data_IF_357574934554
#
_entry.id   IF_357574934554
#
_cell.length_a   1.000
_cell.length_b   1.000
_cell.length_c   1.000
_cell.angle_alpha   90.00
_cell.angle_beta   90.00
_cell.angle_gamma   90.00
#
_symmetry.space_group_name_H-M   'P 1'
#
loop_
_entity.id
_entity.type
_entity.pdbx_description
1 polymer ?
#
# COMPACT_ATOMS: atom_id res chain seq x y z
N UNK A 1 17.66 22.42 -21.30
CA UNK A 1 17.98 22.62 -19.32
C UNK A 1 18.58 21.65 -19.39
N UNK A 2 19.64 21.90 -18.48
CA UNK A 2 20.82 21.09 -18.38
C UNK A 2 20.04 20.16 -16.97
N UNK A 3 19.45 19.11 -17.35
CA UNK A 3 19.00 17.95 -17.05
C UNK A 3 19.59 17.37 -14.93
N UNK A 4 19.38 18.47 -14.26
CA UNK A 4 19.54 18.07 -12.76
C UNK A 4 18.61 18.43 -11.74
N UNK A 5 17.81 17.88 -11.97
CA UNK A 5 16.12 17.60 -11.14
C UNK A 5 16.46 16.75 -10.45
N UNK A 6 15.90 17.14 -9.06
CA UNK A 6 15.63 16.69 -8.05
C UNK A 6 14.77 16.25 -7.75
N UNK A 7 13.55 16.38 -8.58
CA UNK A 7 12.70 15.18 -8.21
C UNK A 7 12.21 14.07 -9.07
N UNK A 8 13.27 13.58 -9.62
CA UNK A 8 13.41 12.20 -10.43
C UNK A 8 14.86 11.47 -10.62
N UNK A 9 15.34 10.19 -10.93
CA UNK A 9 16.39 9.76 -11.34
C UNK A 9 17.30 8.85 -10.26
N UNK A 10 16.99 8.91 -9.02
CA UNK A 10 17.54 8.38 -8.46
C UNK A 10 17.26 7.06 -8.48
N UNK A 11 17.93 6.04 -8.10
CA UNK A 11 18.43 4.48 -7.70
C UNK A 11 18.69 4.01 -6.46
N UNK A 12 17.76 3.32 -6.04
CA UNK A 12 18.29 2.88 -4.87
C UNK A 12 17.29 1.72 -4.05
N UNK A 13 17.88 0.84 -3.20
CA UNK A 13 16.71 -0.08 -2.89
C UNK A 13 16.20 -0.22 -1.65
N UNK A 14 15.64 -1.47 -0.99
CA UNK A 14 15.02 -1.07 0.29
C UNK A 14 15.94 -1.04 1.56
N UNK A 15 16.93 -1.46 1.64
CA UNK A 15 17.74 -1.41 2.51
C UNK A 15 18.29 0.39 2.85
N UNK A 16 18.42 0.94 1.46
CA UNK A 16 19.25 2.48 1.33
C UNK A 16 18.04 2.94 1.74
N UNK A 17 16.78 3.07 1.45
CA UNK A 17 15.99 3.51 1.94
C UNK A 17 15.38 3.43 3.65
N UNK A 18 15.77 2.02 4.38
CA UNK A 18 15.47 1.67 5.39
C UNK A 18 16.22 3.06 6.39
N UNK A 19 17.66 2.97 5.52
CA UNK A 19 19.25 3.78 6.47
C UNK A 19 18.14 5.57 6.39
N UNK A 20 17.17 5.97 5.35
CA UNK A 20 16.74 6.80 5.37
C UNK A 20 15.90 7.31 6.36
N UNK A 21 14.70 6.03 6.07
CA UNK A 21 13.55 6.13 7.55
C UNK A 21 13.98 5.90 8.70
N UNK A 22 14.87 5.81 8.74
CA UNK A 22 15.62 4.73 11.01
C UNK A 22 16.36 6.27 10.96
N UNK A 23 16.80 7.30 9.69
CA UNK A 23 17.08 8.52 10.22
C UNK A 23 16.16 9.62 10.46
N UNK A 24 14.91 9.66 9.96
CA UNK A 24 13.55 10.52 10.51
C UNK A 24 13.31 9.81 11.71
N UNK A 25 13.19 8.44 12.30
CA UNK A 25 13.00 7.96 13.56
C UNK A 25 13.59 8.46 14.49
N UNK A 26 15.35 7.85 14.13
CA UNK A 26 15.85 8.36 15.53
C UNK A 26 16.10 9.70 15.67
N UNK A 27 15.77 10.37 14.83
CA UNK A 27 15.53 12.00 15.00
C UNK A 27 16.65 12.57 14.50
N UNK A 28 17.78 12.18 13.32
CA UNK A 28 18.78 12.97 12.81
C UNK A 28 20.04 12.39 12.35
N UNK A 29 19.94 10.96 12.21
CA UNK A 29 21.05 10.35 12.15
C UNK A 29 20.79 8.47 12.06
N UNK A 30 22.14 7.91 11.88
CA UNK A 30 21.74 6.08 11.43
C UNK A 30 23.40 5.40 12.76
N UNK A 31 23.17 4.83 13.21
CA UNK A 31 24.08 4.33 13.88
C UNK A 31 24.95 5.45 14.66
N UNK A 32 26.31 6.12 14.64
CA UNK A 32 26.98 7.09 15.53
C UNK A 32 27.16 8.25 14.53
N UNK A 33 26.58 8.25 13.53
CA UNK A 33 26.74 9.19 12.36
C UNK A 33 25.25 10.22 12.72
N UNK A 34 25.35 11.87 13.22
CA UNK A 34 24.34 12.38 12.71
C UNK A 34 24.46 13.38 11.56
N UNK A 35 23.75 13.49 10.60
CA UNK A 35 23.25 13.94 9.40
C UNK A 35 22.43 15.30 9.67
N UNK A 36 21.61 15.44 10.46
CA UNK A 36 20.84 16.67 10.60
C UNK A 36 20.48 16.82 12.28
N UNK A 37 20.10 17.82 12.80
CA UNK A 37 19.58 17.90 14.78
C UNK A 37 18.00 17.95 14.38
N UNK A 38 17.20 17.60 15.24
CA UNK A 38 16.41 17.19 15.70
C UNK A 38 15.20 18.29 15.78
N UNK A 39 16.12 19.91 15.47
CA UNK A 39 15.15 21.17 15.27
C UNK A 39 14.87 21.26 13.57
N UNK A 40 15.92 20.56 13.15
CA UNK A 40 15.86 20.95 10.89
C UNK A 40 14.86 19.72 11.26
N UNK A 41 15.12 18.49 11.46
CA UNK A 41 14.06 17.02 11.13
C UNK A 41 12.69 17.91 11.47
N UNK A 42 12.58 18.36 12.53
CA UNK A 42 10.91 19.14 12.75
C UNK A 42 10.38 19.92 11.91
N UNK A 43 11.32 21.13 11.65
CA UNK A 43 11.06 21.98 10.25
C UNK A 43 10.35 21.09 9.11
N UNK A 44 11.16 20.23 8.98
CA UNK A 44 10.83 19.47 7.97
C UNK A 44 9.55 18.68 7.67
N UNK A 45 9.51 18.05 9.04
CA UNK A 45 8.22 17.24 9.15
C UNK A 45 6.86 17.85 9.56
N UNK A 46 6.83 18.90 9.88
CA UNK A 46 6.35 20.03 10.32
C UNK A 46 4.96 20.21 9.41
N UNK A 47 3.62 20.60 9.69
CA UNK A 47 2.57 20.62 8.92
C UNK A 47 2.84 22.48 8.25
N UNK A 48 2.53 22.44 6.98
CA UNK A 48 2.75 23.56 6.32
C UNK A 48 1.26 24.28 6.37
N UNK A 49 1.32 25.65 7.24
CA UNK A 49 0.51 26.28 7.65
C UNK A 49 -1.13 26.75 6.35
N UNK A 50 -0.64 26.36 5.08
CA UNK A 50 -1.78 26.06 3.79
C UNK A 50 -2.89 25.17 4.01
N UNK A 51 -1.67 23.67 4.27
CA UNK A 51 -1.99 22.32 4.17
C UNK A 51 -1.25 21.38 4.58
N UNK A 52 -2.00 21.04 5.82
CA UNK A 52 -1.26 20.45 6.82
C UNK A 52 -0.69 19.02 6.63
N UNK A 53 -0.99 18.00 5.40
CA UNK A 53 -0.67 17.14 4.27
C UNK A 53 0.64 17.27 3.87
N UNK A 54 1.26 18.22 3.75
CA UNK A 54 2.24 18.68 3.54
C UNK A 54 3.49 19.15 3.83
N UNK A 55 4.65 18.38 4.28
CA UNK A 55 6.09 19.30 5.16
C UNK A 55 6.59 20.00 4.14
N UNK A 56 7.78 19.77 4.18
CA UNK A 56 9.27 20.06 3.31
C UNK A 56 9.82 19.14 3.00
N UNK A 57 9.26 18.99 1.22
CA UNK A 57 9.42 17.79 0.97
C UNK A 57 9.29 16.40 1.41
N UNK A 58 8.24 16.46 2.39
CA UNK A 58 7.38 15.11 2.70
C UNK A 58 5.82 14.98 2.19
N UNK A 59 5.07 14.31 1.98
CA UNK A 59 3.49 14.07 2.48
C UNK A 59 3.35 13.66 3.61
N UNK A 60 2.45 14.34 4.28
CA UNK A 60 2.28 13.96 5.65
C UNK A 60 1.05 13.29 5.74
N UNK A 61 0.71 12.16 6.63
CA UNK A 61 -0.74 11.48 7.10
C UNK A 61 -1.82 12.92 7.67
N UNK A 62 -1.02 13.45 8.51
CA UNK A 62 -2.07 14.67 9.52
C UNK A 62 -3.60 14.42 9.87
N UNK A 63 -4.70 14.78 9.62
CA UNK A 63 -6.10 14.28 10.08
C UNK A 63 -6.43 13.05 8.41
N UNK A 64 -5.36 11.73 8.60
CA UNK A 64 -6.04 10.74 7.91
C UNK A 64 -6.31 11.11 6.20
N UNK A 65 -5.68 12.25 6.16
CA UNK A 65 -5.25 12.83 4.97
C UNK A 65 -4.74 12.55 3.76
N UNK A 66 -3.71 11.57 4.12
CA UNK A 66 -3.26 10.31 3.17
C UNK A 66 -3.35 8.53 3.58
N UNK A 67 -4.18 8.55 4.14
CA UNK A 67 -4.63 7.14 4.72
C UNK A 67 -5.00 6.23 3.61
N UNK A 68 -5.00 6.73 2.61
CA UNK A 68 -5.37 5.82 1.12
C UNK A 68 -3.82 4.92 0.82
N UNK A 69 -2.91 5.94 1.28
CA UNK A 69 -1.50 5.27 1.08
C UNK A 69 -0.71 5.23 1.93
N UNK A 70 -0.68 5.80 3.15
CA UNK A 70 0.15 5.47 4.65
C UNK A 70 -0.29 4.64 5.72
N UNK A 71 -1.71 3.70 5.49
CA UNK A 71 -2.69 3.48 6.35
C UNK A 71 -3.50 4.01 6.65
N UNK A 72 -4.76 4.66 7.48
CA UNK A 72 -5.49 4.65 8.88
C UNK A 72 -5.17 4.55 9.54
N UNK A 73 -4.47 3.42 10.04
CA UNK A 73 -3.82 3.05 11.44
C UNK A 73 -2.53 4.07 11.79
N UNK A 74 -1.43 4.81 10.62
CA UNK A 74 -0.47 5.56 10.85
C UNK A 74 -0.94 7.02 11.65
N UNK A 75 -0.46 7.22 12.85
CA UNK A 75 -0.24 8.88 13.06
C UNK A 75 -0.40 9.60 12.18
N UNK A 76 -0.69 10.51 12.93
CA UNK A 76 -0.62 12.02 12.24
C UNK A 76 0.48 12.77 11.82
N UNK A 77 1.51 12.09 12.97
CA UNK A 77 3.03 12.90 12.16
C UNK A 77 3.59 12.17 11.58
N UNK A 78 2.91 10.89 10.84
CA UNK A 78 3.99 10.01 9.71
C UNK A 78 3.61 11.06 8.73
N UNK A 79 5.02 10.66 8.15
CA UNK A 79 5.79 11.27 6.79
C UNK A 79 6.11 10.13 5.76
N UNK A 80 5.68 10.57 4.41
CA UNK A 80 6.19 10.06 3.31
C UNK A 80 6.16 10.17 1.82
N UNK A 81 6.19 9.46 0.87
CA UNK A 81 6.24 9.95 -0.64
C UNK A 81 6.03 8.48 -0.90
N UNK A 82 5.03 8.60 -2.55
CA UNK A 82 4.71 8.15 -3.08
C UNK A 82 5.77 8.44 -4.72
N UNK A 83 6.41 6.97 -5.35
CA UNK A 83 6.56 7.20 -6.90
C UNK A 83 5.81 6.89 -8.19
N UNK A 84 6.13 7.58 -9.10
CA UNK A 84 5.44 7.13 -10.36
C UNK A 84 5.47 5.74 -10.63
N UNK A 85 6.23 5.13 -10.22
CA UNK A 85 6.21 3.73 -10.56
C UNK A 85 5.94 2.75 -9.79
N UNK A 86 5.05 3.07 -9.03
CA UNK A 86 4.26 2.31 -7.69
C UNK A 86 5.19 1.91 -6.56
N UNK A 87 5.83 3.25 -6.41
CA UNK A 87 6.92 3.19 -4.97
C UNK A 87 6.28 3.24 -4.04
N UNK A 88 6.55 3.58 -2.86
CA UNK A 88 5.69 4.04 -1.37
C UNK A 88 6.71 3.85 -0.14
N UNK A 89 7.28 5.16 0.58
CA UNK A 89 8.04 4.83 1.71
C UNK A 89 7.45 5.62 2.38
N UNK A 90 6.46 5.42 3.85
CA UNK A 90 6.31 5.53 4.97
C UNK A 90 6.62 5.43 6.36
N UNK A 91 6.68 6.76 6.56
CA UNK A 91 8.02 6.83 8.39
C UNK A 91 7.11 7.08 9.05
N UNK A 92 6.43 6.71 10.32
CA UNK A 92 5.63 6.97 11.44
C UNK A 92 6.66 7.57 12.82
N UNK A 93 7.45 8.31 12.91
CA UNK A 93 8.27 8.44 14.06
C UNK A 93 7.31 8.49 15.53
N UNK A 94 6.13 8.51 15.44
CA UNK A 94 5.43 8.34 16.90
C UNK A 94 5.65 6.85 16.87
N UNK A 95 5.34 5.88 16.28
CA UNK A 95 5.27 4.27 15.93
C UNK A 95 6.53 3.85 16.00
N UNK A 96 7.14 4.75 15.68
CA UNK A 96 8.87 3.72 15.22
C UNK A 96 8.82 2.75 14.07
N UNK A 97 7.53 3.07 13.17
CA UNK A 97 7.51 2.12 12.16
C UNK A 97 7.57 2.71 10.69
N UNK A 98 8.80 2.00 9.80
CA UNK A 98 8.84 2.11 8.77
C UNK A 98 7.75 0.89 7.57
N UNK A 99 7.81 1.43 6.28
CA UNK A 99 6.84 0.73 5.49
C UNK A 99 7.73 1.18 4.09
N UNK A 100 8.50 0.81 3.80
CA UNK A 100 9.00 0.79 2.56
C UNK A 100 8.57 -0.27 0.91
N UNK A 101 7.61 -0.17 0.18
CA UNK A 101 7.56 -0.80 -0.40
C UNK A 101 7.64 -0.73 -2.60
N UNK A 102 8.76 -1.37 -2.86
CA UNK A 102 9.13 -0.98 -4.00
C UNK A 102 8.36 -2.17 -5.23
N UNK A 103 8.08 -1.66 -6.04
CA UNK A 103 7.39 -2.09 -7.22
C UNK A 103 7.58 -1.48 -8.48
N UNK A 104 7.11 -2.37 -9.80
CA UNK A 104 7.52 -1.51 -11.13
C UNK A 104 6.07 -1.41 -11.35
N UNK A 105 4.74 -1.12 -11.09
CA UNK A 105 3.96 -0.93 -11.57
C UNK A 105 3.42 -0.32 -12.67
N UNK A 106 4.23 0.81 -13.22
CA UNK A 106 4.62 1.32 -14.22
C UNK A 106 5.41 0.31 -15.71
N UNK A 107 5.91 -0.24 -15.34
CA UNK A 107 6.46 -1.85 -16.65
C UNK A 107 5.26 -3.04 -16.87
N UNK A 108 3.96 -2.49 -16.82
CA UNK A 108 3.02 -3.42 -17.25
C UNK A 108 2.28 -2.70 -18.91
N UNK A 109 1.86 -3.48 -19.26
CA UNK A 109 0.67 -2.67 -20.45
C UNK A 109 -0.20 -1.71 -20.09
N UNK A 110 -0.14 -0.95 -20.64
CA UNK A 110 -1.30 0.12 -20.72
C UNK A 110 -2.89 -0.94 -21.19
N UNK A 111 -3.80 -0.67 -20.58
CA UNK A 111 -5.10 -1.62 -21.17
C UNK A 111 -5.43 -1.39 -21.93
N UNK A 112 -5.85 0.14 -22.49
CA UNK A 112 -6.10 0.81 -23.70
C UNK A 112 -5.74 1.66 -24.61
N UNK A 113 -4.53 1.48 -24.92
CA UNK A 113 -3.81 1.75 -25.53
C UNK A 113 -4.22 2.57 -26.71
N UNK A 114 -5.57 2.43 -27.13
CA UNK A 114 -6.28 2.66 -28.31
C UNK A 114 -6.72 4.32 -27.95
N UNK A 115 -6.83 4.54 -26.83
CA UNK A 115 -7.32 6.27 -26.25
C UNK A 115 -6.13 6.51 -25.55
N UNK A 116 -6.27 8.43 -25.72
CA UNK A 116 -5.47 9.31 -24.93
C UNK A 116 -5.72 9.29 -23.48
N UNK A 117 -7.20 8.88 -23.07
CA UNK A 117 -7.83 9.02 -21.75
C UNK A 117 -7.37 8.15 -21.29
N UNK A 118 -6.71 6.80 -21.70
CA UNK A 118 -6.17 5.79 -20.53
C UNK A 118 -4.71 5.44 -20.89
N UNK A 119 -3.93 6.56 -21.63
CA UNK A 119 -2.87 6.21 -21.89
C UNK A 119 -1.38 6.15 -20.35
N UNK A 120 -2.28 6.28 -19.18
CA UNK A 120 -1.50 6.14 -18.05
C UNK A 120 -2.05 5.05 -17.05
N UNK A 121 -3.31 4.22 -17.65
CA UNK A 121 -3.95 3.00 -17.14
C UNK A 121 -2.90 1.76 -17.33
N UNK A 122 -2.01 1.32 -17.11
CA UNK A 122 -1.21 0.11 -16.84
C UNK A 122 -1.99 -0.77 -15.93
N UNK A 123 -2.19 -2.27 -16.54
CA UNK A 123 -2.45 -2.95 -16.08
C UNK A 123 -1.62 -3.42 -14.79
N UNK A 124 -0.68 -2.95 -14.04
CA UNK A 124 -0.39 -2.78 -13.08
C UNK A 124 -0.55 -2.07 -11.56
N UNK A 125 -1.26 -0.42 -12.24
CA UNK A 125 -2.23 0.11 -11.03
C UNK A 125 -3.34 -0.60 -11.04
N UNK A 126 -3.63 -1.57 -11.72
CA UNK A 126 -4.83 -2.46 -10.95
C UNK A 126 -4.99 -3.59 -10.07
N UNK A 127 -3.31 -4.01 -9.90
CA UNK A 127 -2.96 -4.51 -8.54
C UNK A 127 -2.88 -3.92 -7.36
N UNK A 128 -3.57 -4.76 -6.07
CA UNK A 128 -3.75 -4.06 -4.74
C UNK A 128 -2.85 -3.94 -4.39
N UNK A 129 -1.60 -4.05 -4.42
CA UNK A 129 -0.20 -3.37 -4.08
C UNK A 129 -0.05 -2.10 -4.95
N UNK A 130 -0.99 -1.41 -5.79
CA UNK A 130 -0.55 -0.19 -6.68
C UNK A 130 -1.95 0.61 -5.87
N UNK A 131 -2.61 0.34 -4.95
CA UNK A 131 -3.38 0.97 -4.04
C UNK A 131 -2.98 1.33 -2.47
N UNK A 132 -1.07 0.76 -2.38
CA UNK A 132 -0.80 1.26 -1.18
C UNK A 132 -1.42 0.88 -0.18
N UNK A 133 -2.43 1.87 0.26
CA UNK A 133 -3.37 1.49 2.08
C UNK A 133 -3.41 0.23 2.63
N UNK A 134 -3.89 -0.96 1.61
CA UNK A 134 -3.74 -2.48 2.39
C UNK A 134 -2.70 -2.57 2.74
N UNK A 135 -1.14 -2.55 2.17
CA UNK A 135 -0.13 -3.31 2.31
C UNK A 135 0.60 -2.14 3.39
N UNK A 136 0.46 -1.44 3.50
CA UNK A 136 0.89 -0.08 4.21
C UNK A 136 0.07 -0.78 6.13
N UNK A 137 -1.23 -0.52 5.80
CA UNK A 137 -2.13 -1.12 6.54
C UNK A 137 -1.83 -2.49 7.83
N UNK A 138 -1.69 -3.24 6.55
CA UNK A 138 -0.89 -4.84 6.58
C UNK A 138 0.65 -4.65 7.45
N UNK A 139 1.39 -3.64 7.19
CA UNK A 139 2.35 -3.41 7.99
C UNK A 139 2.30 -2.76 9.51
N UNK A 140 1.99 -2.06 9.39
CA UNK A 140 1.44 -1.17 10.60
C UNK A 140 0.57 -1.99 11.59
N UNK A 141 -0.27 -2.90 10.92
CA UNK A 141 -1.17 -3.93 11.83
C UNK A 141 -0.34 -4.93 12.16
N UNK A 142 0.62 -4.59 11.80
CA UNK A 142 1.58 -6.10 12.37
C UNK A 142 2.38 -5.55 13.47
N UNK A 143 2.77 -4.59 13.64
CA UNK A 143 3.71 -3.48 14.47
C UNK A 143 2.93 -3.76 15.81
N UNK A 144 1.52 -3.38 15.87
CA UNK A 144 0.58 -2.84 16.83
C UNK A 144 -0.11 -4.32 17.31
N UNK A 145 0.38 -4.43 18.48
CA UNK A 145 0.10 -5.32 19.35
C UNK A 145 -1.21 -6.75 18.71
N UNK A 146 -0.32 -8.09 18.68
CA UNK A 146 -0.95 -9.08 17.58
C UNK A 146 -2.23 -9.78 18.15
N UNK A 147 -3.44 -9.22 18.21
CA UNK A 147 -4.50 -9.01 18.73
C UNK A 147 -4.89 -10.23 17.07
N UNK A 148 -4.99 -11.76 17.69
CA UNK A 148 -5.67 -12.75 16.43
C UNK A 148 -6.63 -12.10 15.92
N UNK A 149 -7.98 -11.38 16.64
CA UNK A 149 -9.21 -11.00 16.47
C UNK A 149 -8.97 -9.86 15.51
N UNK A 150 -8.26 -8.67 16.12
CA UNK A 150 -7.68 -7.69 15.19
C UNK A 150 -7.31 -8.24 13.52
N UNK A 151 -6.32 -9.07 13.04
CA UNK A 151 -5.70 -9.58 12.55
C UNK A 151 -6.94 -10.21 11.67
N UNK A 152 -7.48 -10.89 11.71
CA UNK A 152 -9.17 -11.88 11.51
C UNK A 152 -9.89 -10.46 10.82
N UNK A 153 -10.19 -9.49 10.91
CA UNK A 153 -11.40 -8.43 11.25
C UNK A 153 -10.63 -7.94 10.33
N UNK A 154 -9.34 -7.55 10.11
CA UNK A 154 -8.11 -6.42 8.98
C UNK A 154 -8.52 -7.51 7.45
N UNK A 155 -8.50 -8.77 7.43
CA UNK A 155 -8.57 -10.12 6.98
C UNK A 155 -10.01 -10.14 6.18
N UNK A 156 -10.76 -9.81 6.84
CA UNK A 156 -12.14 -9.80 6.60
C UNK A 156 -12.67 -8.38 6.05
N UNK A 157 -12.00 -7.43 6.61
CA UNK A 157 -12.28 -5.99 5.61
C UNK A 157 -11.45 -5.84 4.02
N UNK A 158 -10.11 -6.43 3.98
CA UNK A 158 -9.63 -6.75 2.75
C UNK A 158 -10.38 -6.86 1.52
N UNK A 159 -10.59 -8.72 2.17
CA UNK A 159 -10.87 -9.54 0.83
C UNK A 159 -12.36 -9.02 0.53
N UNK A 160 -13.28 -7.72 1.54
CA UNK A 160 -14.79 -7.76 1.51
C UNK A 160 -14.90 -6.34 0.52
N UNK A 161 -13.59 -5.34 0.54
CA UNK A 161 -13.48 -4.45 0.07
C UNK A 161 -12.85 -4.37 -1.39
N UNK A 162 -12.19 -5.19 -1.83
CA UNK A 162 -11.52 -5.74 -2.92
C UNK A 162 -12.49 -6.26 -3.73
N UNK A 163 -13.74 -7.08 -3.58
CA UNK A 163 -14.39 -7.68 -4.06
C UNK A 163 -15.61 -6.51 -4.01
N UNK A 164 -15.71 -6.12 -3.25
CA UNK A 164 -16.71 -5.02 -3.65
C UNK A 164 -16.42 -3.67 -4.67
N UNK A 165 -15.03 -3.39 -4.53
CA UNK A 165 -14.03 -2.66 -5.92
C UNK A 165 -14.43 -3.53 -7.27
N UNK A 166 -14.00 -4.30 -7.31
CA UNK A 166 -14.22 -5.69 -8.55
C UNK A 166 -15.69 -5.40 -9.05
N UNK A 167 -16.20 -5.16 -8.11
CA UNK A 167 -18.26 -4.95 -8.44
C UNK A 167 -18.28 -4.15 -8.60
N UNK A 168 -17.84 -2.85 -8.02
CA UNK A 168 -18.00 -1.31 -8.69
C UNK A 168 -17.75 -1.29 -10.01
N UNK A 169 -16.54 -2.01 -10.80
CA UNK A 169 -15.88 -1.31 -11.71
C UNK A 169 -16.26 -2.42 -12.79
N UNK A 170 -16.57 -3.32 -12.79
CA UNK A 170 -17.21 -5.19 -13.51
C UNK A 170 -16.80 -4.63 -15.06
N UNK A 171 -16.94 -3.43 -15.71
CA UNK A 171 -16.95 -3.42 -16.90
C UNK A 171 -15.39 -3.40 -17.46
N UNK A 172 -14.50 -3.10 -16.93
CA UNK A 172 -13.12 -2.46 -16.58
C UNK A 172 -12.58 -3.82 -16.07
N UNK A 173 -12.97 -4.58 -15.52
CA UNK A 173 -12.17 -6.18 -14.61
C UNK A 173 -11.25 -6.61 -16.17
N UNK A 174 -9.75 -6.92 -14.64
CA UNK A 174 -8.58 -7.09 -15.82
C UNK A 174 -8.32 -8.64 -14.57
N UNK A 175 -7.93 -9.47 -15.47
CA UNK A 175 -7.03 -10.95 -14.73
C UNK A 175 -6.51 -10.40 -13.43
N UNK A 176 -5.60 -9.10 -13.60
CA UNK A 176 -5.08 -9.07 -12.15
C UNK A 176 -6.09 -8.70 -10.92
N UNK A 177 -7.39 -7.78 -11.18
CA UNK A 177 -8.06 -7.96 -10.39
C UNK A 177 -8.57 -9.48 -9.84
N UNK A 178 -8.72 -10.12 -10.99
CA UNK A 178 -9.25 -11.46 -10.61
C UNK A 178 -8.20 -12.28 -9.60
N UNK A 179 -6.59 -12.09 -9.62
CA UNK A 179 -5.62 -12.79 -9.08
C UNK A 179 -5.36 -12.36 -7.56
N UNK A 180 -5.78 -11.06 -7.34
CA UNK A 180 -5.73 -10.46 -6.24
C UNK A 180 -6.72 -10.68 -5.35
N UNK A 181 -7.84 -10.74 -5.89
CA UNK A 181 -8.84 -11.51 -4.87
C UNK A 181 -8.75 -13.01 -4.56
N UNK A 182 -8.48 -13.67 -5.69
CA UNK A 182 -7.94 -14.83 -5.17
C UNK A 182 -7.01 -15.02 -4.37
N UNK A 183 -5.47 -14.04 -4.17
CA UNK A 183 -4.48 -14.04 -2.96
C UNK A 183 -5.41 -13.64 -1.63
N UNK A 184 -5.79 -12.44 -2.07
CA UNK A 184 -6.85 -12.36 -0.28
C UNK A 184 -7.37 -13.41 0.44
N UNK A 185 -8.14 -14.22 -0.39
CA UNK A 185 -8.81 -15.10 -0.58
C UNK A 185 -8.11 -16.36 0.14
N UNK A 186 -7.04 -16.71 -0.36
CA UNK A 186 -6.01 -17.76 0.40
C UNK A 186 -5.72 -17.47 1.88
N UNK A 187 -5.10 -15.79 1.93
CA UNK A 187 -4.99 -15.47 3.11
C UNK A 187 -5.81 -15.79 4.20
N UNK A 188 -7.28 -15.41 3.98
CA UNK A 188 -8.20 -15.62 5.00
C UNK A 188 -8.74 -17.14 4.97
N UNK A 189 -8.30 -18.10 3.91
CA UNK A 189 -9.02 -19.50 4.27
C UNK A 189 -8.15 -20.13 4.73
N UNK A 190 -6.58 -19.98 4.77
CA UNK A 190 -5.82 -20.70 6.03
C UNK A 190 -5.77 -20.02 7.05
N UNK A 191 -6.62 -19.51 7.49
CA UNK A 191 -7.00 -18.80 9.00
C UNK A 191 -8.41 -18.90 9.35
N UNK A 192 -8.89 -20.15 8.42
CA UNK A 192 -10.51 -21.04 8.59
C UNK A 192 -11.07 -21.04 9.85
N UNK A 193 -10.01 -21.59 10.41
CA UNK A 193 -9.79 -22.29 12.13
C UNK A 193 -10.12 -21.34 13.12
N UNK A 194 -10.07 -19.82 12.55
CA UNK A 194 -10.50 -18.84 13.46
C UNK A 194 -11.63 -18.71 13.52
N UNK A 195 -12.67 -18.45 14.57
CA UNK A 195 -13.96 -17.95 14.73
C UNK A 195 -14.58 -17.11 14.25
N UNK A 196 -14.12 -15.96 13.74
CA UNK A 196 -14.27 -14.77 13.54
C UNK A 196 -14.43 -14.64 11.59
N UNK A 197 -12.60 -15.99 11.00
CA UNK A 197 -13.57 -16.43 9.75
C UNK A 197 -13.99 -16.94 9.28
N UNK A 198 -14.47 -17.94 10.12
CA UNK A 198 -15.41 -19.05 9.67
C UNK A 198 -16.43 -18.69 9.83
N UNK A 199 -17.20 -17.35 11.02
CA UNK A 199 -18.59 -17.26 10.61
C UNK A 199 -18.40 -16.13 9.23
N UNK A 200 -17.29 -15.57 9.17
CA UNK A 200 -17.22 -14.51 7.65
C UNK A 200 -17.33 -15.50 6.55
N UNK A 201 -16.65 -16.58 6.06
CA UNK A 201 -16.69 -17.52 4.79
C UNK A 201 -18.33 -18.33 5.24
N UNK A 202 -18.61 -18.12 6.26
CA UNK A 202 -20.63 -18.89 6.10
C UNK A 202 -21.37 -17.70 5.89
N UNK A 203 -21.18 -16.36 6.11
CA UNK A 203 -21.79 -15.36 5.64
C UNK A 203 -22.26 -15.29 4.18
N UNK A 204 -23.45 -14.62 4.17
CA UNK A 204 -23.95 -14.16 2.36
C UNK A 204 -22.51 -13.53 1.57
N UNK A 205 -21.70 -12.91 2.09
CA UNK A 205 -20.46 -11.58 1.48
C UNK A 205 -20.08 -12.64 1.53
N UNK A 206 -19.31 -13.59 2.39
CA UNK A 206 -18.45 -14.62 2.18
C UNK A 206 -18.61 -15.75 1.07
N UNK A 207 -19.87 -16.44 1.29
CA UNK A 207 -20.64 -17.02 0.57
C UNK A 207 -20.28 -16.29 -1.20
N UNK A 208 -21.01 -15.36 -1.42
CA UNK A 208 -20.65 -14.38 -3.11
C UNK A 208 -19.14 -13.89 -3.46
N UNK A 209 -18.33 -14.29 -2.36
CA UNK A 209 -16.68 -14.17 -2.66
C UNK A 209 -16.23 -15.43 -3.07
N UNK A 210 -16.62 -16.70 -2.23
CA UNK A 210 -16.13 -17.56 -2.65
C UNK A 210 -16.84 -18.18 -4.04
N UNK A 211 -17.76 -17.59 -3.93
CA UNK A 211 -18.84 -18.36 -5.72
C UNK A 211 -17.83 -17.50 -6.70
N UNK A 212 -17.46 -16.32 -6.51
CA UNK A 212 -16.60 -15.41 -7.66
C UNK A 212 -15.55 -15.77 -7.97
N UNK A 213 -14.45 -16.15 -6.61
CA UNK A 213 -13.13 -16.72 -6.37
C UNK A 213 -13.29 -18.24 -7.56
N UNK A 214 -14.07 -19.27 -6.90
CA UNK A 214 -14.47 -20.20 -7.94
C UNK A 214 -14.39 -20.14 -9.19
N UNK A 215 -15.41 -19.18 -9.57
CA UNK A 215 -15.74 -19.14 -11.24
C UNK A 215 -14.54 -18.37 -11.74
N UNK A 216 -13.39 -17.90 -10.82
CA UNK A 216 -12.33 -17.35 -11.76
C UNK A 216 -10.78 -17.55 -11.73
N UNK A 217 -10.68 -18.56 -10.44
CA UNK A 217 -9.51 -19.16 -10.30
C UNK A 217 -8.82 -20.02 -11.79
N UNK A 218 -10.00 -20.78 -12.05
CA UNK A 218 -9.32 -21.53 -13.17
C UNK A 218 -8.20 -20.29 -14.23
N UNK A 219 -9.14 -19.05 -14.57
CA UNK A 219 -8.60 -18.34 -15.70
C UNK A 219 -7.23 -17.40 -14.94
N UNK A 220 -6.93 -17.42 -13.41
CA UNK A 220 -5.84 -16.86 -12.39
C UNK A 220 -4.82 -17.81 -13.43
N UNK A 221 -5.18 -19.31 -12.75
CA UNK A 221 -3.70 -20.05 -12.72
C UNK A 221 -3.38 -20.20 -14.12
N UNK A 222 -3.93 -20.11 -15.21
CA UNK A 222 -3.61 -20.19 -16.71
C UNK A 222 -2.93 -19.07 -16.96
N UNK A 223 -3.33 -17.90 -16.29
CA UNK A 223 -1.84 -16.71 -16.34
C UNK A 223 -0.88 -16.44 -15.45
N UNK A 224 -0.77 -17.33 -15.11
CA UNK A 224 0.49 -17.67 -13.90
C UNK A 224 1.25 -18.73 -14.69
N UNK A 225 0.82 -19.61 -15.45
CA UNK A 225 1.76 -20.64 -16.10
C UNK A 225 2.05 -20.03 -16.98
N UNK A 226 2.18 -18.52 -17.64
CA UNK A 226 2.44 -18.51 -19.09
C UNK A 226 3.65 -17.50 -19.29
N UNK A 227 3.96 -17.30 -17.53
CA UNK A 227 5.34 -16.33 -17.20
C UNK A 227 6.00 -17.27 -16.60
#
# INVERSE_FOLDING_TARGET
MLGVSGHAGLFGNASDLAVLAQMVINRGGYGNHQVFDEDTLDEFIKPKSTNSSYGLGWRRQASNAYGWAFSGLSDASTVGHTGWTGTLTVVDPHDNTAVILLTNERNTPILKPETTATANDFAGGHYLLSKYGDIASLAFAAVNDDKQSANDAKLISLVTQRYNEIQKNKDDQTNADKADLCGIYDAVVSRKHNKAIKKFLSSSTGKKIIAYVKANRSAVNNVRNRN
#
